data_IF_663129884746
#
_entry.id   IF_663129884746
#
_cell.length_a   1.000
_cell.length_b   1.000
_cell.length_c   1.000
_cell.angle_alpha   90.00
_cell.angle_beta   90.00
_cell.angle_gamma   90.00
#
_symmetry.space_group_name_H-M   'P 1'
#
loop_
_entity.id
_entity.type
_entity.pdbx_description
1 polymer ?
#
# COMPACT_ATOMS: atom_id res chain seq x y z
N UNK A 1 -31.31 15.24 49.54
CA UNK A 1 -31.87 14.70 48.61
C UNK A 1 -30.65 13.71 48.37
N UNK A 2 -30.77 12.40 48.65
CA UNK A 2 -30.41 11.25 48.09
C UNK A 2 -30.63 10.96 46.77
N UNK A 3 -29.53 11.35 45.80
CA UNK A 3 -29.72 11.23 44.57
C UNK A 3 -28.89 10.32 43.63
N UNK A 4 -28.64 8.93 44.96
CA UNK A 4 -28.35 7.83 44.45
C UNK A 4 -28.96 7.21 43.68
N UNK A 5 -28.73 7.00 42.10
CA UNK A 5 -29.52 5.91 41.49
C UNK A 5 -30.45 4.88 42.32
N UNK A 6 -31.49 4.35 41.92
CA UNK A 6 -31.97 2.72 42.37
C UNK A 6 -30.90 1.99 41.54
N UNK A 7 -31.38 0.57 42.50
CA UNK A 7 -30.30 -0.78 42.59
C UNK A 7 -30.66 -0.93 41.32
N UNK A 8 -31.40 -1.12 40.43
CA UNK A 8 -32.47 -1.58 39.51
C UNK A 8 -32.15 -0.63 38.35
N UNK A 9 -31.75 0.86 38.57
CA UNK A 9 -31.52 1.52 37.30
C UNK A 9 -29.88 1.82 37.29
N UNK A 10 -29.13 1.88 38.19
CA UNK A 10 -27.55 1.10 38.11
C UNK A 10 -27.43 0.06 37.26
N UNK A 11 -28.17 -0.99 37.46
CA UNK A 11 -27.72 -1.93 36.53
C UNK A 11 -28.09 -1.76 35.10
N UNK A 12 -29.41 -1.42 35.10
CA UNK A 12 -29.62 -0.70 33.21
C UNK A 12 -28.74 0.11 33.16
N UNK A 13 -28.23 0.71 33.67
CA UNK A 13 -27.00 2.01 33.67
C UNK A 13 -25.50 1.08 33.00
N UNK A 14 -25.16 0.27 33.64
CA UNK A 14 -24.24 -0.77 33.95
C UNK A 14 -24.16 -1.84 32.24
N UNK A 15 -24.66 -2.04 32.00
CA UNK A 15 -25.38 -2.71 31.00
C UNK A 15 -25.38 -1.95 29.52
N UNK A 16 -26.06 -0.92 29.87
CA UNK A 16 -26.16 0.15 28.59
C UNK A 16 -24.49 0.74 28.34
N UNK A 17 -23.82 0.53 29.32
CA UNK A 17 -22.37 1.38 29.50
C UNK A 17 -21.57 0.31 28.62
N UNK A 18 -21.61 -0.84 28.96
CA UNK A 18 -20.98 -2.19 28.59
C UNK A 18 -21.48 -2.72 26.68
N UNK A 19 -22.60 -2.17 26.45
CA UNK A 19 -22.92 -2.48 25.10
C UNK A 19 -22.50 -1.37 24.09
N UNK A 20 -22.56 -0.01 25.08
CA UNK A 20 -22.12 1.12 24.22
C UNK A 20 -20.49 0.58 24.13
N UNK A 21 -20.07 0.64 24.87
CA UNK A 21 -18.09 0.43 25.05
C UNK A 21 -17.59 -0.78 23.70
N UNK A 22 -18.68 -1.88 23.91
CA UNK A 22 -18.17 -2.99 23.03
C UNK A 22 -18.76 -2.67 21.27
N UNK A 23 -19.47 -1.71 20.99
CA UNK A 23 -20.40 -0.99 19.96
C UNK A 23 -19.50 -0.32 19.65
N UNK A 24 -18.65 0.65 20.16
CA UNK A 24 -17.57 1.73 20.01
C UNK A 24 -16.40 1.27 19.92
N UNK A 25 -16.16 0.15 20.37
CA UNK A 25 -15.02 -0.46 20.36
C UNK A 25 -14.46 -1.16 18.79
N UNK A 26 -15.62 -2.14 18.79
CA UNK A 26 -15.58 -2.56 17.68
C UNK A 26 -15.26 -1.66 16.21
N UNK A 27 -16.60 -0.71 16.15
CA UNK A 27 -16.24 0.22 15.32
C UNK A 27 -14.57 0.95 15.19
N UNK A 28 -14.70 1.06 16.14
CA UNK A 28 -13.11 1.53 16.10
C UNK A 28 -11.89 0.46 15.46
N UNK A 29 -11.96 -0.58 15.89
CA UNK A 29 -11.06 -1.62 15.47
C UNK A 29 -11.19 -1.58 13.98
N UNK A 30 -12.65 -1.81 13.50
CA UNK A 30 -12.79 -1.67 11.59
C UNK A 30 -12.15 -0.39 11.21
N UNK A 31 -12.37 1.17 11.74
CA UNK A 31 -11.66 2.03 11.36
C UNK A 31 -10.54 2.07 11.41
N UNK A 32 -10.03 1.65 12.50
CA UNK A 32 -8.76 1.18 12.24
C UNK A 32 -8.10 0.16 10.45
N UNK A 33 -8.70 -0.39 10.74
CA UNK A 33 -8.05 -1.59 9.62
C UNK A 33 -8.31 -1.42 8.53
N UNK A 34 -9.61 -0.47 8.19
CA UNK A 34 -9.95 0.01 6.86
C UNK A 34 -8.40 1.50 6.82
N UNK A 35 -8.37 1.83 7.51
CA UNK A 35 -7.04 3.22 7.45
C UNK A 35 -5.70 1.94 7.00
N UNK A 36 -5.80 1.35 7.57
CA UNK A 36 -4.40 0.52 7.82
C UNK A 36 -4.50 0.15 6.22
N UNK A 37 -5.79 -0.45 5.70
CA UNK A 37 -5.57 -1.38 4.51
C UNK A 37 -5.54 -0.03 3.27
N UNK A 38 -6.12 0.88 3.48
CA UNK A 38 -5.84 1.87 2.46
C UNK A 38 -4.44 3.14 2.15
N UNK A 39 -4.13 3.07 3.54
CA UNK A 39 -2.84 4.07 4.05
C UNK A 39 -1.90 3.59 2.51
N UNK A 40 -1.40 4.44 1.82
CA UNK A 40 -0.37 3.86 1.34
C UNK A 40 0.77 4.06 1.80
N UNK A 41 1.47 2.42 1.78
CA UNK A 41 3.40 2.55 2.24
C UNK A 41 3.97 3.79 1.83
N UNK A 42 5.50 3.88 2.67
CA UNK A 42 6.24 5.00 2.63
C UNK A 42 7.05 4.59 0.66
N UNK A 43 6.89 3.28 0.74
CA UNK A 43 7.44 3.03 -0.95
C UNK A 43 6.48 2.78 -1.78
N UNK A 44 5.16 3.44 -2.07
CA UNK A 44 4.20 3.52 -2.65
C UNK A 44 4.38 4.90 -3.02
N UNK A 45 4.03 5.45 -1.67
CA UNK A 45 4.06 7.00 -1.88
C UNK A 45 5.61 7.61 -2.62
N UNK A 46 6.87 7.16 -2.36
CA UNK A 46 7.95 7.29 -2.79
C UNK A 46 8.02 7.11 -4.72
N UNK A 47 7.27 5.98 -4.81
CA UNK A 47 7.36 5.61 -6.07
C UNK A 47 6.33 6.31 -7.16
N UNK A 48 5.17 6.57 -6.33
CA UNK A 48 4.27 7.67 -6.70
C UNK A 48 4.99 9.09 -6.93
N UNK A 49 6.08 9.53 -6.24
CA UNK A 49 6.56 10.88 -6.39
C UNK A 49 7.95 10.72 -7.59
N UNK A 50 8.29 9.79 -7.30
CA UNK A 50 9.34 9.17 -8.82
C UNK A 50 8.85 9.54 -10.06
N UNK A 51 7.36 8.57 -10.15
CA UNK A 51 6.75 8.53 -11.27
C UNK A 51 6.67 10.11 -11.88
N UNK A 52 5.71 10.70 -11.23
CA UNK A 52 5.59 12.10 -11.50
C UNK A 52 6.48 13.10 -11.90
N UNK A 53 7.75 12.57 -11.00
CA UNK A 53 8.96 13.64 -11.43
C UNK A 53 9.70 12.99 -12.95
N UNK A 54 9.31 12.03 -13.63
CA UNK A 54 9.29 11.27 -14.45
C UNK A 54 10.97 10.38 -14.42
N UNK A 55 11.26 10.09 -13.30
CA UNK A 55 12.79 9.45 -12.54
C UNK A 55 12.42 7.90 -13.38
N UNK A 56 11.41 7.46 -13.76
CA UNK A 56 11.44 6.32 -13.97
C UNK A 56 11.43 6.11 -15.65
N UNK A 57 11.25 6.79 -16.05
CA UNK A 57 11.34 7.44 -18.12
C UNK A 57 12.46 8.50 -17.99
N UNK A 58 13.26 8.58 -17.39
CA UNK A 58 14.33 9.36 -17.81
C UNK A 58 15.42 7.70 -18.80
N UNK A 59 16.39 8.69 -19.56
CA UNK A 59 17.16 7.84 -20.62
C UNK A 59 17.99 7.58 -19.38
N UNK A 60 18.63 7.85 -18.74
CA UNK A 60 19.49 7.78 -17.73
C UNK A 60 19.15 6.29 -16.62
N UNK A 61 17.99 6.56 -16.26
CA UNK A 61 17.36 5.15 -15.32
C UNK A 61 17.00 4.17 -16.70
N UNK A 62 16.55 4.10 -17.72
CA UNK A 62 16.15 3.18 -18.60
C UNK A 62 17.34 2.64 -18.91
N UNK A 63 18.47 3.13 -19.31
CA UNK A 63 19.92 2.64 -19.84
C UNK A 63 20.30 1.67 -18.46
N UNK A 64 20.70 2.10 -17.42
CA UNK A 64 21.23 1.62 -16.21
C UNK A 64 20.26 0.15 -15.95
N UNK A 65 18.66 0.48 -15.46
CA UNK A 65 17.97 -0.96 -15.68
C UNK A 65 18.09 -1.38 -16.68
N UNK A 66 17.94 -1.19 -17.55
CA UNK A 66 17.80 -2.24 -18.94
C UNK A 66 19.20 -3.04 -19.01
N UNK A 67 20.55 -2.51 -18.52
CA UNK A 67 21.80 -3.31 -18.58
C UNK A 67 22.08 -3.98 -17.41
N UNK A 68 21.42 -3.43 -16.27
CA UNK A 68 21.43 -4.12 -15.15
C UNK A 68 20.63 -5.55 -14.82
N UNK A 69 19.99 -5.86 -15.96
CA UNK A 69 18.84 -6.78 -16.41
C UNK A 69 19.54 -7.97 -17.70
N UNK A 70 20.79 -7.25 -18.28
CA UNK A 70 21.53 -7.87 -19.25
C UNK A 70 20.99 -7.85 -20.24
N UNK A 71 19.96 -6.47 -20.79
CA UNK A 71 19.63 -5.96 -22.09
C UNK A 71 20.02 -5.01 -22.78
N UNK A 72 20.45 -4.73 -23.67
CA UNK A 72 21.08 -3.85 -24.63
C UNK A 72 20.19 -2.71 -24.66
N UNK A 73 20.27 -1.25 -23.85
CA UNK A 73 19.39 -0.49 -24.33
C UNK A 73 19.19 -0.03 -25.76
N UNK A 74 18.13 -0.01 -26.07
CA UNK A 74 17.86 0.48 -27.40
C UNK A 74 18.56 2.20 -27.64
N UNK A 75 18.42 2.77 -28.91
CA UNK A 75 19.02 4.04 -28.92
C UNK A 75 18.04 5.34 -28.72
N UNK A 76 16.92 5.03 -28.83
CA UNK A 76 15.45 5.66 -28.83
C UNK A 76 15.09 5.45 -26.99
N UNK A 77 14.11 6.36 -26.66
CA UNK A 77 13.70 6.69 -25.33
C UNK A 77 12.65 5.44 -25.43
N UNK A 78 11.73 5.98 -26.75
CA UNK A 78 10.50 5.45 -26.58
C UNK A 78 10.37 3.79 -26.62
N UNK A 79 11.14 3.27 -27.41
CA UNK A 79 11.95 1.50 -27.52
C UNK A 79 12.60 1.47 -26.08
N UNK A 80 13.36 2.48 -25.66
CA UNK A 80 14.09 1.64 -24.10
C UNK A 80 12.60 1.84 -23.05
N UNK A 81 11.44 2.53 -23.36
CA UNK A 81 10.40 2.65 -22.44
C UNK A 81 9.43 0.96 -22.45
N UNK A 82 9.50 0.48 -24.08
CA UNK A 82 9.04 -0.70 -24.48
C UNK A 82 9.84 -2.17 -24.30
N UNK A 83 11.27 -1.74 -24.04
CA UNK A 83 11.56 -2.56 -23.14
C UNK A 83 12.06 -3.21 -22.03
N UNK A 84 11.26 -1.86 -21.08
CA UNK A 84 11.14 -2.17 -20.16
C UNK A 84 9.99 -2.16 -19.47
N UNK A 85 9.09 -1.95 -20.06
CA UNK A 85 7.69 -3.10 -19.89
C UNK A 85 7.68 -4.02 -20.03
N UNK A 86 8.06 -4.42 -21.32
CA UNK A 86 8.20 -5.63 -21.31
C UNK A 86 9.18 -6.78 -20.39
N UNK A 87 10.08 -6.86 -20.26
CA UNK A 87 10.87 -6.86 -18.93
C UNK A 87 9.93 -6.95 -17.77
N UNK A 88 9.08 -6.01 -17.47
CA UNK A 88 8.34 -6.36 -16.00
C UNK A 88 7.21 -6.95 -16.29
N UNK A 89 6.57 -7.19 -17.41
CA UNK A 89 5.58 -8.31 -18.05
C UNK A 89 5.77 -9.48 -17.38
N UNK A 90 6.62 -9.68 -18.22
CA UNK A 90 7.55 -11.16 -17.70
C UNK A 90 7.99 -11.44 -16.43
N UNK A 91 8.34 -10.29 -16.09
CA UNK A 91 8.65 -10.73 -14.10
C UNK A 91 7.59 -10.74 -13.64
N UNK A 92 6.51 -10.21 -13.68
CA UNK A 92 4.91 -10.62 -13.00
C UNK A 92 4.51 -11.86 -13.66
N UNK A 93 4.73 -11.89 -14.53
CA UNK A 93 4.28 -12.96 -15.19
C UNK A 93 4.92 -14.39 -14.15
N UNK A 94 6.07 -14.52 -13.64
CA UNK A 94 6.47 -15.49 -13.46
C UNK A 94 7.95 -16.09 -14.45
N UNK A 95 7.70 -15.72 -15.64
CA UNK A 95 8.28 -15.96 -16.77
C UNK A 95 10.35 -15.41 -16.57
N UNK A 96 10.53 -15.59 -15.61
CA UNK A 96 12.14 -15.55 -16.31
C UNK A 96 13.51 -16.29 -15.03
N UNK A 97 13.93 -16.90 -16.26
CA UNK A 97 14.65 -17.76 -16.01
C UNK A 97 16.09 -17.38 -16.07
N UNK A 98 16.43 -16.89 -15.21
CA UNK A 98 18.06 -16.24 -15.11
C UNK A 98 18.96 -17.53 -14.77
N UNK A 99 19.54 -17.92 -16.46
CA UNK A 99 20.99 -18.57 -16.77
C UNK A 99 21.42 -17.42 -16.19
N UNK A 100 22.63 -17.89 -14.65
CA UNK A 100 23.89 -17.68 -14.93
C UNK A 100 25.00 -18.40 -14.99
N UNK A 101 25.92 -18.01 -15.92
CA UNK A 101 26.96 -18.49 -16.50
C UNK A 101 28.01 -17.53 -15.09
#
# INVERSE_FOLDING_TARGET
>A
MDNRPAPAQRKAEIETYHESVERVSAKHQQVLADIKANTPTFREKQIAYDKARGAYESRTFLEATLRMKGIDPAADIEDMKTQYQEWKNRTAAGVLIISQD
#
